data_IF_745402462446
#
_entry.id   IF_745402462446
#
_cell.length_a   1.000
_cell.length_b   1.000
_cell.length_c   1.000
_cell.angle_alpha   90.00
_cell.angle_beta   90.00
_cell.angle_gamma   90.00
#
_symmetry.space_group_name_H-M   'P 1'
#
loop_
_entity.id
_entity.type
_entity.pdbx_description
1 polymer ?
#
# COMPACT_ATOMS: atom_id res chain seq x y z
N UNK A 1 25.75 -3.83 -35.36
CA UNK A 1 25.67 -3.38 -33.94
C UNK A 1 25.79 -4.75 -32.98
N UNK A 2 26.95 -4.45 -32.24
CA UNK A 2 27.18 -6.15 -31.19
C UNK A 2 26.34 -5.05 -29.67
N UNK A 3 25.16 -5.91 -30.26
CA UNK A 3 24.38 -6.21 -28.25
C UNK A 3 25.52 -7.08 -27.47
N UNK A 4 25.62 -6.06 -26.59
CA UNK A 4 26.87 -7.14 -25.46
C UNK A 4 25.67 -7.72 -24.97
N UNK A 5 25.76 -8.68 -25.05
CA UNK A 5 24.82 -9.71 -23.93
C UNK A 5 25.75 -10.20 -22.36
N UNK A 6 24.76 -9.28 -21.37
CA UNK A 6 24.74 -9.48 -20.11
C UNK A 6 24.55 -10.69 -19.75
N UNK A 7 25.67 -11.79 -18.97
CA UNK A 7 25.43 -12.81 -18.57
C UNK A 7 24.65 -12.85 -17.46
N UNK A 8 23.62 -13.15 -17.30
CA UNK A 8 22.69 -13.28 -16.77
C UNK A 8 22.55 -14.69 -15.72
N UNK A 9 23.15 -14.46 -14.82
CA UNK A 9 23.66 -15.73 -14.17
C UNK A 9 21.87 -16.47 -13.84
N UNK A 10 22.06 -17.35 -14.40
CA UNK A 10 20.66 -18.37 -14.00
C UNK A 10 20.82 -19.21 -13.14
N UNK A 11 20.91 -18.94 -11.61
CA UNK A 11 21.54 -20.38 -11.26
C UNK A 11 19.75 -20.52 -10.86
N UNK A 12 18.99 -21.70 -11.25
CA UNK A 12 18.21 -22.92 -10.99
C UNK A 12 17.37 -22.73 -10.46
N UNK A 13 16.52 -21.64 -10.51
CA UNK A 13 15.34 -21.53 -10.57
C UNK A 13 14.02 -21.75 -11.65
N UNK A 14 13.49 -22.92 -11.00
CA UNK A 14 12.58 -23.78 -11.61
C UNK A 14 11.33 -23.16 -11.56
N UNK A 15 11.02 -21.74 -11.96
CA UNK A 15 9.63 -21.33 -11.85
C UNK A 15 9.13 -21.16 -12.77
N UNK A 16 7.97 -22.82 -13.21
CA UNK A 16 6.80 -22.99 -13.96
C UNK A 16 6.08 -21.84 -13.90
N UNK A 17 6.65 -20.51 -13.88
CA UNK A 17 5.36 -19.30 -14.27
C UNK A 17 5.88 -18.68 -15.65
N UNK A 18 4.65 -18.56 -16.71
CA UNK A 18 5.01 -17.62 -17.77
C UNK A 18 5.71 -16.33 -17.03
N UNK A 19 7.19 -15.50 -17.53
CA UNK A 19 7.37 -14.40 -16.83
C UNK A 19 6.51 -13.47 -17.30
N UNK A 20 5.65 -12.75 -17.06
CA UNK A 20 4.42 -11.25 -17.57
C UNK A 20 5.85 -10.15 -17.29
N UNK A 21 6.40 -10.33 -18.32
CA UNK A 21 6.52 -8.77 -18.97
C UNK A 21 5.60 -7.77 -18.46
N UNK A 22 6.03 -7.37 -16.86
CA UNK A 22 5.68 -6.02 -16.41
C UNK A 22 6.00 -4.77 -17.52
N UNK A 23 5.02 -3.84 -17.52
CA UNK A 23 5.42 -2.45 -17.92
C UNK A 23 7.09 -1.88 -17.05
N UNK A 24 7.95 -1.63 -17.88
CA UNK A 24 9.17 -0.95 -17.12
C UNK A 24 8.84 -0.37 -16.20
N UNK A 25 9.16 -0.94 -14.79
CA UNK A 25 8.51 -0.27 -13.42
C UNK A 25 10.13 0.52 -12.86
N UNK A 26 10.08 1.78 -13.12
CA UNK A 26 11.14 2.37 -12.94
C UNK A 26 11.73 2.01 -11.02
N UNK A 27 12.15 0.81 -10.56
CA UNK A 27 12.41 0.11 -9.55
C UNK A 27 12.85 1.69 -8.54
N UNK A 28 14.00 2.68 -8.78
CA UNK A 28 14.52 3.46 -8.33
C UNK A 28 13.74 4.17 -8.22
N UNK A 29 12.63 4.89 -8.49
CA UNK A 29 11.40 5.82 -8.24
C UNK A 29 10.52 5.11 -6.92
N UNK A 30 10.48 4.33 -7.34
CA UNK A 30 9.67 2.87 -6.42
C UNK A 30 10.41 2.84 -5.15
N UNK A 31 11.73 2.74 -4.90
CA UNK A 31 12.67 2.50 -3.96
C UNK A 31 12.92 4.02 -3.15
N UNK A 32 12.64 5.43 -3.84
CA UNK A 32 12.66 6.37 -3.27
C UNK A 32 11.43 6.99 -2.71
N UNK A 33 10.20 5.98 -3.07
CA UNK A 33 8.71 6.95 -2.80
C UNK A 33 8.83 5.54 -1.64
N UNK A 34 9.38 4.88 -1.63
CA UNK A 34 8.99 3.61 -0.36
C UNK A 34 9.86 3.98 0.77
N UNK A 35 10.88 4.67 0.41
CA UNK A 35 11.76 5.05 1.86
C UNK A 35 11.57 6.87 2.16
N UNK A 36 10.45 7.62 1.55
CA UNK A 36 9.45 8.79 1.81
C UNK A 36 8.06 8.25 2.35
N UNK A 37 7.59 7.21 1.68
CA UNK A 37 6.69 6.98 2.66
C UNK A 37 6.56 6.19 3.99
N UNK A 38 7.55 5.39 4.37
CA UNK A 38 8.39 4.93 5.53
C UNK A 38 8.61 6.16 6.81
N UNK A 39 9.07 6.92 6.57
CA UNK A 39 9.32 8.34 7.37
C UNK A 39 7.98 8.65 8.06
N UNK A 40 7.20 8.73 7.06
CA UNK A 40 5.84 9.38 7.51
C UNK A 40 4.61 8.38 8.47
N UNK A 41 5.38 7.59 7.81
CA UNK A 41 4.56 6.00 7.97
C UNK A 41 4.96 5.57 9.41
N UNK A 42 6.34 5.74 9.96
CA UNK A 42 6.59 5.28 11.15
C UNK A 42 6.35 6.25 12.36
N UNK A 43 5.87 7.67 12.31
CA UNK A 43 5.28 8.60 12.48
C UNK A 43 3.58 8.29 12.76
N UNK A 44 2.74 7.89 11.75
CA UNK A 44 1.61 7.48 12.11
C UNK A 44 1.46 6.38 12.80
N UNK A 45 2.43 5.38 12.72
CA UNK A 45 2.05 4.12 13.46
C UNK A 45 2.28 4.34 15.21
N UNK A 46 2.74 5.17 15.26
CA UNK A 46 3.33 5.89 17.25
C UNK A 46 1.73 6.71 17.26
N UNK A 47 0.84 7.04 16.40
CA UNK A 47 -0.32 7.90 16.66
C UNK A 47 -1.72 7.64 16.91
N UNK A 48 -1.16 6.53 15.73
CA UNK A 48 -3.28 5.05 15.79
C UNK A 48 -2.47 4.54 16.87
N UNK A 49 -4.04 4.68 17.33
CA UNK A 49 -4.49 4.09 18.98
C UNK A 49 -4.98 2.37 18.45
N UNK A 50 -4.74 1.28 19.44
CA UNK A 50 -4.28 0.06 19.32
C UNK A 50 -6.40 -0.01 18.84
N UNK A 51 -7.05 0.40 19.41
CA UNK A 51 -8.40 0.32 19.31
C UNK A 51 -8.90 0.43 17.96
N UNK A 52 -8.29 1.31 17.22
CA UNK A 52 -8.73 1.73 16.08
C UNK A 52 -8.98 0.48 15.03
N UNK A 53 -7.21 0.02 15.70
CA UNK A 53 -6.91 -1.32 13.93
C UNK A 53 -7.45 -2.60 14.69
N UNK A 54 -7.53 -2.96 16.35
CA UNK A 54 -8.83 -3.97 16.54
C UNK A 54 -10.06 -3.90 15.99
N UNK A 55 -10.89 -2.94 15.92
CA UNK A 55 -11.96 -3.06 15.80
C UNK A 55 -12.36 -3.10 13.88
N UNK A 56 -11.29 -2.72 13.40
CA UNK A 56 -10.72 -2.87 11.75
C UNK A 56 -10.56 -4.25 11.52
N UNK A 57 -10.03 -4.46 12.55
CA UNK A 57 -9.59 -6.63 12.00
C UNK A 57 -10.34 -7.10 12.15
N UNK A 58 -11.57 -6.69 13.52
CA UNK A 58 -13.11 -7.72 13.66
C UNK A 58 -13.70 -6.99 12.43
N UNK A 59 -13.97 -6.22 11.67
CA UNK A 59 -14.62 -6.36 10.41
C UNK A 59 -13.91 -6.94 9.15
N UNK A 60 -11.92 -7.29 9.23
CA UNK A 60 -11.74 -8.17 8.51
C UNK A 60 -12.30 -9.43 8.59
N UNK A 61 -12.32 -9.53 9.95
CA UNK A 61 -12.59 -11.18 10.10
C UNK A 61 -13.98 -11.84 9.89
N UNK A 62 -14.96 -10.75 9.70
CA UNK A 62 -16.03 -11.04 9.23
C UNK A 62 -16.45 -10.84 7.63
N UNK A 63 -16.21 -13.10 7.06
CA UNK A 63 -16.67 -13.46 5.96
C UNK A 63 -17.59 -12.84 5.09
N UNK A 64 -18.67 -12.60 5.91
CA UNK A 64 -19.78 -11.96 5.49
C UNK A 64 -19.87 -11.14 4.78
N UNK A 65 -19.20 -9.97 4.74
CA UNK A 65 -18.80 -8.69 4.35
C UNK A 65 -17.84 -9.22 2.89
N UNK A 66 -18.49 -8.08 1.87
CA UNK A 66 -17.85 -8.22 0.40
C UNK A 66 -16.96 -7.53 0.20
N UNK A 67 -15.98 -7.54 -0.35
CA UNK A 67 -14.59 -7.13 -1.02
C UNK A 67 -15.22 -4.91 -0.72
N UNK A 68 -16.42 -4.84 -1.52
CA UNK A 68 -16.68 -3.10 -1.71
C UNK A 68 -17.00 -2.86 0.15
N UNK A 69 -17.86 -3.82 0.97
CA UNK A 69 -18.28 -3.03 1.87
C UNK A 69 -16.97 -3.15 3.04
N UNK A 70 -15.72 -4.10 2.74
CA UNK A 70 -14.55 -4.03 3.86
C UNK A 70 -14.22 -2.77 3.38
N UNK A 71 -13.84 -2.38 1.86
CA UNK A 71 -13.21 -0.78 1.11
C UNK A 71 -13.93 -0.05 2.14
N UNK A 72 -15.50 0.37 1.96
CA UNK A 72 -15.65 0.77 2.40
C UNK A 72 -15.50 1.19 4.22
N UNK A 73 -15.28 0.33 4.98
CA UNK A 73 -15.02 0.41 6.36
C UNK A 73 -13.47 0.86 6.50
N UNK A 74 -12.66 0.42 5.75
CA UNK A 74 -11.13 0.86 5.28
C UNK A 74 -11.33 2.37 5.25
N UNK A 75 -11.90 2.71 4.05
CA UNK A 75 -12.19 4.29 3.84
C UNK A 75 -12.68 5.28 5.24
N UNK A 76 -13.99 4.54 5.95
CA UNK A 76 -14.24 5.19 7.16
C UNK A 76 -13.23 5.57 7.77
N UNK A 77 -12.27 4.51 8.28
CA UNK A 77 -11.25 4.49 9.19
C UNK A 77 -10.13 5.11 8.67
N UNK A 78 -9.39 5.80 7.64
CA UNK A 78 -8.76 6.10 7.09
C UNK A 78 -9.27 7.69 7.26
N UNK A 79 -10.31 8.17 6.53
CA UNK A 79 -10.59 9.51 6.94
C UNK A 79 -10.75 10.06 8.29
N UNK A 80 -11.26 9.13 9.22
CA UNK A 80 -11.51 9.54 10.44
C UNK A 80 -9.75 9.39 11.06
N UNK A 81 -8.98 9.21 10.44
CA UNK A 81 -7.46 9.45 11.20
C UNK A 81 -6.96 10.53 10.41
N UNK A 82 -7.12 10.96 9.07
CA UNK A 82 -6.72 11.88 8.15
C UNK A 82 -7.31 13.09 8.62
N UNK A 83 -8.64 13.02 9.69
CA UNK A 83 -9.01 14.61 10.02
C UNK A 83 -8.58 14.66 11.39
N UNK A 84 -7.68 13.70 12.06
CA UNK A 84 -6.75 13.60 13.49
C UNK A 84 -5.38 14.41 13.00
N UNK A 85 -4.98 14.53 11.84
CA UNK A 85 -3.72 14.78 11.12
C UNK A 85 -3.85 16.68 11.19
N UNK A 86 -2.90 17.38 11.70
CA UNK A 86 -2.96 18.86 11.23
C UNK A 86 -3.13 19.09 9.51
N UNK A 87 -3.88 20.41 9.09
CA UNK A 87 -3.80 20.77 7.94
C UNK A 87 -2.80 21.02 7.13
N UNK A 88 -1.14 20.59 7.24
CA UNK A 88 0.04 21.02 7.04
C UNK A 88 0.19 19.73 6.37
N UNK A 89 -0.07 18.77 6.42
CA UNK A 89 0.10 17.49 4.95
C UNK A 89 -1.31 17.83 4.60
N UNK A 90 -0.44 17.48 3.04
CA UNK A 90 -1.76 17.23 1.58
C UNK A 90 -2.09 15.74 2.01
N UNK A 91 -3.65 15.61 2.05
CA UNK A 91 -4.43 14.93 2.35
C UNK A 91 -4.82 13.64 1.98
N UNK A 92 -4.38 13.89 0.54
CA UNK A 92 -4.20 12.41 -0.06
C UNK A 92 -3.24 11.62 0.01
N UNK A 93 -1.81 12.57 0.26
CA UNK A 93 -0.65 12.01 1.04
C UNK A 93 -0.96 11.17 1.87
N UNK A 94 -1.60 11.88 3.05
CA UNK A 94 -1.72 11.27 4.54
C UNK A 94 -2.50 10.31 4.52
N UNK A 95 -3.75 10.45 3.96
CA UNK A 95 -5.14 9.11 3.65
C UNK A 95 -3.79 7.87 2.65
N UNK A 96 -2.61 8.02 2.18
CA UNK A 96 -2.27 6.82 1.41
C UNK A 96 -1.71 6.79 1.99
N UNK A 97 -0.45 7.26 3.04
CA UNK A 97 0.24 6.24 4.44
C UNK A 97 -0.24 6.11 5.18
N UNK A 98 -1.72 6.18 6.20
CA UNK A 98 -2.69 5.67 6.78
C UNK A 98 -3.32 4.51 6.62
N UNK A 99 -3.76 4.44 5.10
CA UNK A 99 -4.23 3.11 4.86
C UNK A 99 -3.29 2.31 4.87
N UNK A 100 -1.80 2.39 4.27
CA UNK A 100 -0.32 1.62 4.39
C UNK A 100 -0.55 0.98 5.80
N UNK A 101 -0.14 2.20 6.85
CA UNK A 101 0.32 1.15 8.70
C UNK A 101 -0.81 0.86 8.81
N UNK A 102 -2.18 1.13 8.33
CA UNK A 102 -3.26 0.55 8.55
C UNK A 102 -3.22 -0.81 8.41
N UNK A 103 -2.79 -1.42 7.19
CA UNK A 103 -2.46 -2.89 6.58
C UNK A 103 -1.18 -3.29 6.88
N UNK A 104 -0.42 -2.98 7.22
CA UNK A 104 0.64 -3.19 8.39
C UNK A 104 0.55 -3.44 9.51
N UNK A 105 -0.40 -2.63 10.44
CA UNK A 105 -0.94 -3.12 11.54
C UNK A 105 -1.70 -4.12 11.80
N UNK A 106 -2.74 -4.51 10.83
CA UNK A 106 -3.73 -5.52 10.18
C UNK A 106 -2.81 -7.07 10.41
N UNK A 107 -2.00 -6.75 9.29
CA UNK A 107 -0.98 -8.15 8.89
C UNK A 107 -0.44 -8.46 10.09
N UNK A 108 0.52 -7.37 10.82
CA UNK A 108 1.28 -7.92 11.97
C UNK A 108 0.26 -8.01 13.02
N UNK A 109 -0.64 -7.70 13.32
CA UNK A 109 -1.89 -8.18 14.24
C UNK A 109 -2.47 -9.46 14.24
N UNK A 110 -2.67 -9.85 12.75
CA UNK A 110 -3.29 -10.93 12.04
C UNK A 110 -2.84 -11.51 10.94
N UNK A 111 -1.61 -12.48 10.47
CA UNK A 111 -1.35 -12.84 9.82
C UNK A 111 -1.83 -13.40 8.91
N UNK A 112 -2.97 -14.11 8.95
CA UNK A 112 -3.99 -15.26 8.13
C UNK A 112 -4.45 -13.88 7.21
N UNK A 113 -5.25 -12.63 8.01
CA UNK A 113 -5.91 -11.68 6.95
C UNK A 113 -4.26 -10.51 5.63
N UNK A 114 -3.05 -11.12 5.97
CA UNK A 114 -2.41 -10.60 5.06
C UNK A 114 -2.95 -10.69 3.56
N UNK A 115 -3.55 -11.30 2.96
CA UNK A 115 -4.13 -11.52 1.26
C UNK A 115 -5.39 -10.45 1.08
N UNK A 116 -6.58 -10.53 2.52
CA UNK A 116 -7.59 -9.66 2.21
C UNK A 116 -7.52 -8.37 2.73
N UNK A 117 -6.47 -8.25 3.77
CA UNK A 117 -6.33 -6.64 3.75
C UNK A 117 -5.52 -6.20 2.76
N UNK A 118 -4.11 -6.71 2.38
CA UNK A 118 -3.39 -6.00 1.10
C UNK A 118 -4.66 -5.55 -0.19
N UNK A 119 -5.64 -7.03 -0.63
CA UNK A 119 -6.01 -6.67 -1.68
C UNK A 119 -7.41 -5.65 -1.44
N UNK A 120 -7.73 -5.86 -0.19
CA UNK A 120 -8.46 -4.35 -0.35
C UNK A 120 -8.07 -3.11 0.00
N UNK A 121 -6.67 -2.84 0.65
CA UNK A 121 -5.81 -1.78 0.70
C UNK A 121 -5.69 -0.96 -0.68
N UNK A 122 -5.09 -1.86 -1.54
CA UNK A 122 -4.58 -1.64 -3.13
C UNK A 122 -5.98 -1.33 -4.22
N UNK A 123 -7.62 -2.23 -3.86
CA UNK A 123 -8.79 -1.74 -4.26
C UNK A 123 -9.06 -0.21 -3.93
N UNK A 124 -9.01 -0.14 -2.19
CA UNK A 124 -8.90 1.49 -2.16
C UNK A 124 -8.17 2.48 -2.70
N UNK A 125 -6.85 2.08 -2.36
CA UNK A 125 -5.66 3.12 -3.05
C UNK A 125 -6.32 3.45 -4.82
N UNK A 126 -6.59 2.39 -5.39
CA UNK A 126 -7.17 2.53 -6.59
C UNK A 126 -8.52 3.24 -7.04
N UNK A 127 -8.70 3.45 -6.17
CA UNK A 127 -10.26 3.87 -6.62
C UNK A 127 -10.06 5.36 -5.69
N UNK A 128 -9.43 5.52 -4.65
CA UNK A 128 -9.75 6.92 -3.91
C UNK A 128 -8.44 8.02 -4.15
N UNK A 129 -7.20 6.81 -4.67
CA UNK A 129 -6.00 8.02 -5.13
C UNK A 129 -5.04 7.37 -5.85
N UNK A 130 -6.09 6.81 -7.23
CA UNK A 130 -5.38 6.81 -8.00
C UNK A 130 -5.01 7.97 -9.17
N UNK A 131 -5.21 9.41 -8.90
CA UNK A 131 -5.02 10.02 -9.76
C UNK A 131 -3.93 10.85 -8.76
N UNK A 132 -3.80 10.75 -7.39
CA UNK A 132 -2.20 10.92 -6.45
C UNK A 132 -1.17 10.50 -7.17
N UNK A 133 -1.52 9.02 -6.79
CA UNK A 133 -0.48 7.92 -7.79
C UNK A 133 0.34 8.42 -8.64
N UNK A 134 -0.32 8.82 -10.04
CA UNK A 134 -0.06 8.79 -11.22
C UNK A 134 0.79 9.99 -11.49
N UNK A 135 0.04 11.55 -10.27
CA UNK A 135 0.88 12.33 -9.78
C UNK A 135 1.93 12.36 -9.52
N UNK A 136 2.58 11.66 -8.31
CA UNK A 136 3.44 11.10 -7.94
C UNK A 136 4.73 10.74 -8.54
N UNK A 137 4.18 9.16 -9.08
CA UNK A 137 4.76 8.61 -10.15
C UNK A 137 5.69 9.12 -11.38
N UNK A 138 5.19 10.68 -11.94
CA UNK A 138 5.15 11.56 -12.81
C UNK A 138 6.28 12.53 -11.89
N UNK A 139 6.27 12.88 -10.96
CA UNK A 139 6.68 13.54 -10.49
C UNK A 139 8.47 13.42 -10.10
N UNK A 140 8.62 12.02 -10.03
CA UNK A 140 10.17 11.17 -9.64
C UNK A 140 10.62 11.18 -10.78
N UNK A 141 9.58 11.25 -11.98
CA UNK A 141 10.52 10.90 -13.37
C UNK A 141 11.11 12.33 -13.97
N UNK A 142 11.17 13.43 -13.25
CA UNK A 142 11.53 14.50 -13.69
C UNK A 142 13.05 15.16 -12.93
#
# INVERSE_FOLDING_TARGET
EVELQTDGNRSGHLQNGELVFGPEVNEEAVRIIAAQLTVIGDQFDREIKARVVNDLVQHFLNENLSGEEITQRMSEAVERLARAIPSDMEQEKAMLVLAMVLTKKIANTMPSLLQRVFSTTVNYISQQLHNYIVRMVSAVKQ
#
